data_IF_923303874185
#
_entry.id   IF_923303874185
#
_cell.length_a   1.000
_cell.length_b   1.000
_cell.length_c   1.000
_cell.angle_alpha   90.00
_cell.angle_beta   90.00
_cell.angle_gamma   90.00
#
_symmetry.space_group_name_H-M   'P 1'
#
loop_
_entity.id
_entity.type
_entity.pdbx_description
1 polymer ?
#
# COMPACT_ATOMS: atom_id res chain seq x y z
N UNK A 1 28.39 3.54 29.61
CA UNK A 1 28.33 4.49 28.91
C UNK A 1 27.92 4.35 27.60
N UNK A 2 27.05 5.24 26.88
CA UNK A 2 26.44 4.92 25.52
C UNK A 2 27.27 5.98 24.69
N UNK A 3 27.50 4.69 23.26
CA UNK A 3 28.29 5.50 22.39
C UNK A 3 26.90 6.67 21.48
N UNK A 4 27.85 7.89 21.59
CA UNK A 4 27.32 9.13 20.74
C UNK A 4 26.87 8.25 19.28
N UNK A 5 26.12 8.03 18.46
CA UNK A 5 26.56 7.83 16.73
C UNK A 5 25.26 6.81 16.42
N UNK A 6 24.06 6.56 17.20
CA UNK A 6 22.91 5.57 16.67
C UNK A 6 21.57 6.98 17.33
N UNK A 7 21.43 7.45 16.37
CA UNK A 7 19.90 8.25 16.64
C UNK A 7 19.40 6.63 15.76
N UNK A 8 19.05 5.95 16.74
CA UNK A 8 17.74 4.70 16.77
C UNK A 8 16.68 6.02 16.08
N UNK A 9 16.44 5.57 14.46
CA UNK A 9 15.55 5.99 13.59
C UNK A 9 14.26 5.18 14.32
N UNK A 10 13.44 5.36 15.46
CA UNK A 10 12.18 4.21 16.04
C UNK A 10 11.46 4.88 15.60
N UNK A 11 11.23 5.47 14.49
CA UNK A 11 9.79 6.11 13.44
C UNK A 11 9.06 4.43 13.24
N UNK A 12 8.16 4.59 14.62
CA UNK A 12 6.98 3.07 14.12
C UNK A 12 6.24 3.78 13.29
N UNK A 13 6.26 2.96 12.28
CA UNK A 13 4.87 3.02 11.51
C UNK A 13 3.46 1.39 11.14
N UNK A 14 2.18 2.53 11.61
CA UNK A 14 1.37 1.94 11.68
C UNK A 14 1.58 1.13 10.13
N UNK A 15 1.01 -0.54 10.32
CA UNK A 15 0.83 -1.33 9.14
C UNK A 15 -0.72 -0.78 8.64
N UNK A 16 -0.27 -0.38 7.25
CA UNK A 16 -1.30 0.73 6.30
C UNK A 16 -2.22 -0.68 6.03
N UNK A 17 -2.21 -1.92 5.96
CA UNK A 17 -3.17 -3.08 5.65
C UNK A 17 -3.85 -3.12 6.92
N UNK A 18 -3.23 -3.01 8.00
CA UNK A 18 -4.01 -3.20 9.51
C UNK A 18 -5.06 -1.81 9.82
N UNK A 19 -4.19 -0.51 8.84
CA UNK A 19 -5.11 0.84 9.22
C UNK A 19 -6.46 0.72 8.50
N UNK A 20 -6.33 0.01 7.17
CA UNK A 20 -7.27 0.17 6.31
C UNK A 20 -8.21 -1.03 6.65
N UNK A 21 -7.95 -2.05 7.19
CA UNK A 21 -8.65 -2.96 8.29
C UNK A 21 -9.66 -2.60 9.50
N UNK A 22 -8.96 -1.29 10.00
CA UNK A 22 -9.71 -0.95 11.11
C UNK A 22 -10.59 0.13 10.34
N UNK A 23 -10.02 0.85 9.09
CA UNK A 23 -11.37 1.71 8.57
C UNK A 23 -12.58 1.18 8.16
N UNK A 24 -12.50 0.37 7.43
CA UNK A 24 -13.82 -0.32 6.83
C UNK A 24 -14.25 -1.32 7.73
N UNK A 25 -14.08 -1.83 9.26
CA UNK A 25 -14.50 -2.28 10.29
C UNK A 25 -15.52 -1.17 11.02
N UNK A 26 -14.93 0.06 11.04
CA UNK A 26 -16.23 1.51 11.65
C UNK A 26 -16.65 1.61 10.59
N UNK A 27 -16.52 1.42 9.40
CA UNK A 27 -17.63 1.82 8.47
C UNK A 27 -18.65 0.43 8.24
N UNK A 28 -18.33 -0.42 8.27
CA UNK A 28 -19.31 -1.48 8.22
C UNK A 28 -19.98 -1.62 9.99
N UNK A 29 -19.87 -1.15 10.41
CA UNK A 29 -20.81 -0.75 12.04
C UNK A 29 -22.22 0.00 11.43
N UNK A 30 -22.36 0.86 10.39
CA UNK A 30 -23.50 1.16 10.25
C UNK A 30 -25.09 0.42 10.10
N UNK A 31 -25.82 0.46 11.39
CA UNK A 31 -26.59 -0.32 11.63
C UNK A 31 -27.53 -1.40 10.68
N UNK A 32 -27.91 -0.58 9.89
CA UNK A 32 -28.60 -1.28 8.36
C UNK A 32 -27.79 -2.66 7.82
N UNK A 33 -26.38 -1.91 7.48
CA UNK A 33 -25.72 -2.88 7.11
C UNK A 33 -25.05 -3.82 7.89
N UNK A 34 -24.81 -3.51 9.12
CA UNK A 34 -25.01 -4.87 9.96
C UNK A 34 -25.54 -5.90 10.18
N UNK A 35 -27.21 -5.44 10.38
CA UNK A 35 -28.06 -6.33 10.15
C UNK A 35 -28.18 -7.17 8.95
N UNK A 36 -27.95 -6.51 8.21
CA UNK A 36 -28.08 -7.26 6.59
C UNK A 36 -27.07 -8.44 6.84
N UNK A 37 -25.26 -7.80 7.11
CA UNK A 37 -24.75 -8.92 7.33
C UNK A 37 -24.45 -10.11 8.25
N UNK A 38 -25.16 -9.69 9.21
CA UNK A 38 -25.91 -10.83 10.38
C UNK A 38 -26.75 -11.82 10.03
N UNK A 39 -27.46 -11.30 8.98
CA UNK A 39 -28.45 -12.29 8.43
C UNK A 39 -27.99 -12.89 7.44
N UNK A 40 -27.39 -12.06 6.64
CA UNK A 40 -26.35 -13.26 5.73
C UNK A 40 -25.36 -14.55 6.33
N UNK A 41 -24.81 -13.98 7.63
CA UNK A 41 -24.06 -15.29 8.28
C UNK A 41 -25.04 -16.17 8.79
N UNK A 42 -26.06 -15.76 9.55
CA UNK A 42 -27.00 -16.50 10.07
C UNK A 42 -27.77 -17.61 8.57
N UNK A 43 -27.68 -17.07 7.55
CA UNK A 43 -27.90 -17.87 6.04
C UNK A 43 -26.91 -18.35 6.01
N UNK A 44 -25.83 -18.44 5.26
CA UNK A 44 -24.60 -19.47 5.39
C UNK A 44 -24.66 -20.13 6.04
N UNK A 45 -24.67 -20.08 7.69
CA UNK A 45 -24.52 -20.89 8.81
C UNK A 45 -25.16 -21.82 8.92
N UNK A 46 -26.46 -21.18 8.12
CA UNK A 46 -27.51 -22.47 8.54
C UNK A 46 -27.51 -23.54 7.06
N UNK A 47 -27.32 -23.06 5.80
CA UNK A 47 -26.87 -23.84 5.06
C UNK A 47 -25.84 -24.93 4.98
N UNK A 48 -24.34 -24.56 5.49
CA UNK A 48 -23.35 -25.31 5.69
C UNK A 48 -23.69 -26.18 6.89
N UNK A 49 -24.60 -25.88 7.92
CA UNK A 49 -24.61 -27.15 9.34
C UNK A 49 -25.83 -28.37 8.52
N UNK A 50 -26.78 -27.41 7.67
CA UNK A 50 -27.57 -29.26 7.23
C UNK A 50 -27.23 -29.68 5.97
N UNK A 51 -26.96 -30.81 6.30
CA UNK A 51 -26.77 -31.62 4.84
C UNK A 51 -27.10 -31.70 3.99
N UNK A 52 -28.75 -31.34 4.46
CA UNK A 52 -29.96 -31.67 3.50
C UNK A 52 -30.17 -30.59 2.36
N UNK A 53 -29.36 -29.33 3.43
CA UNK A 53 -29.35 -28.20 2.53
C UNK A 53 -28.67 -27.81 1.74
N UNK A 54 -26.97 -28.40 2.02
CA UNK A 54 -26.34 -28.40 1.09
C UNK A 54 -26.10 -29.27 -0.15
N UNK A 55 -27.12 -30.27 -0.35
CA UNK A 55 -27.05 -31.36 -1.07
C UNK A 55 -27.95 -30.80 -2.05
N UNK A 56 -29.25 -30.08 -1.88
CA UNK A 56 -29.76 -29.08 -2.36
C UNK A 56 -29.47 -28.15 -3.00
N UNK A 57 -28.64 -27.16 -2.72
CA UNK A 57 -27.69 -26.18 -3.02
C UNK A 57 -27.07 -26.65 -4.26
N UNK A 58 -26.51 -27.90 -4.20
CA UNK A 58 -25.94 -28.40 -5.44
C UNK A 58 -26.97 -28.79 -6.22
N UNK A 59 -27.80 -29.47 -6.07
CA UNK A 59 -28.88 -29.94 -6.94
C UNK A 59 -29.26 -28.85 -7.44
N UNK A 60 -29.74 -27.61 -6.59
CA UNK A 60 -30.31 -26.52 -7.81
C UNK A 60 -29.09 -25.73 -8.06
N UNK A 61 -27.99 -25.59 -8.33
CA UNK A 61 -26.88 -24.99 -9.07
C UNK A 61 -26.81 -26.22 -10.29
N UNK A 62 -26.71 -27.45 -9.97
CA UNK A 62 -26.94 -28.42 -11.42
C UNK A 62 -27.86 -27.86 -12.61
N UNK A 63 -28.77 -27.84 -12.08
CA UNK A 63 -30.08 -27.35 -12.58
C UNK A 63 -30.33 -25.84 -13.05
N UNK A 64 -29.68 -25.25 -12.72
CA UNK A 64 -29.59 -23.47 -12.81
C UNK A 64 -28.55 -23.72 -13.90
N UNK A 65 -27.31 -24.49 -14.39
CA UNK A 65 -25.99 -24.46 -14.38
C UNK A 65 -25.52 -22.98 -14.04
N UNK A 66 -25.56 -23.12 -12.74
CA UNK A 66 -24.51 -21.82 -12.17
C UNK A 66 -23.42 -22.85 -11.40
N UNK A 67 -21.97 -21.52 -11.44
CA UNK A 67 -21.00 -23.11 -11.10
C UNK A 67 -21.10 -23.73 -9.20
N UNK A 68 -20.91 -24.41 -9.25
CA UNK A 68 -21.28 -25.76 -7.78
C UNK A 68 -19.90 -24.75 -7.01
N UNK A 69 -20.11 -23.53 -6.44
CA UNK A 69 -19.57 -22.95 -5.91
C UNK A 69 -20.16 -23.41 -3.77
N UNK A 70 -19.11 -24.03 -3.18
CA UNK A 70 -19.59 -23.77 -1.12
C UNK A 70 -19.76 -22.39 -1.33
N UNK A 71 -20.56 -21.98 -0.03
CA UNK A 71 -21.09 -20.90 0.31
C UNK A 71 -19.70 -20.64 0.92
N UNK A 72 -19.07 -19.50 1.11
CA UNK A 72 -17.85 -18.74 2.30
C UNK A 72 -18.75 -18.29 3.33
N UNK A 73 -17.98 -18.63 4.56
CA UNK A 73 -18.81 -18.33 5.83
C UNK A 73 -18.26 -17.41 6.08
N UNK A 74 -18.09 -16.19 6.63
CA UNK A 74 -17.81 -14.71 7.61
C UNK A 74 -17.21 -15.63 8.38
N UNK A 75 -15.70 -15.13 9.08
CA UNK A 75 -15.02 -15.35 10.00
C UNK A 75 -14.54 -14.02 10.63
N UNK A 76 -15.21 -13.17 11.88
CA UNK A 76 -14.67 -12.23 12.27
C UNK A 76 -13.53 -11.50 12.30
N UNK A 77 -12.35 -12.03 11.89
CA UNK A 77 -11.42 -11.45 12.06
C UNK A 77 -10.93 -10.73 11.09
N UNK A 78 -11.25 -10.92 9.99
CA UNK A 78 -10.82 -9.91 8.67
C UNK A 78 -12.33 -9.65 7.87
N UNK A 79 -12.30 -8.10 7.91
CA UNK A 79 -13.58 -7.50 6.47
C UNK A 79 -13.60 -8.21 5.45
N UNK A 80 -12.54 -8.63 4.72
CA UNK A 80 -12.24 -9.37 3.66
C UNK A 80 -13.67 -10.96 3.39
N UNK A 81 -13.55 -11.24 4.86
CA UNK A 81 -14.60 -12.47 4.61
C UNK A 81 -15.51 -12.42 4.64
N UNK A 82 -16.01 -11.02 5.05
CA UNK A 82 -17.84 -10.57 4.82
C UNK A 82 -18.02 -10.16 3.25
N UNK A 83 -16.57 -9.77 2.57
CA UNK A 83 -16.75 -9.49 1.23
C UNK A 83 -16.80 -10.68 0.13
N UNK A 84 -16.00 -11.67 0.52
CA UNK A 84 -16.28 -13.11 -0.42
C UNK A 84 -17.58 -13.88 -0.03
N UNK A 85 -18.16 -13.46 1.37
CA UNK A 85 -19.32 -14.11 1.42
C UNK A 85 -20.04 -13.44 1.18
N UNK A 86 -20.37 -12.09 0.63
CA UNK A 86 -21.34 -11.40 -0.34
C UNK A 86 -21.25 -11.63 -1.35
N UNK A 87 -20.02 -11.72 -2.05
CA UNK A 87 -19.75 -12.10 -3.40
C UNK A 87 -20.28 -13.48 -3.52
N UNK A 88 -19.92 -14.41 -3.42
CA UNK A 88 -20.20 -15.75 -3.28
C UNK A 88 -22.05 -15.70 -3.06
N UNK A 89 -22.27 -15.37 -1.89
CA UNK A 89 -24.00 -15.23 -1.55
C UNK A 89 -24.71 -14.18 -3.32
N UNK A 90 -24.02 -13.43 -3.98
CA UNK A 90 -24.66 -12.76 -4.75
C UNK A 90 -24.57 -13.64 -6.42
N UNK A 91 -23.65 -14.32 -6.24
CA UNK A 91 -23.33 -14.92 -7.19
C UNK A 91 -24.33 -16.51 -7.23
N UNK A 92 -24.69 -16.98 -6.09
CA UNK A 92 -25.23 -18.29 -6.02
C UNK A 92 -26.96 -17.93 -5.65
N UNK A 93 -27.30 -16.36 -5.97
CA UNK A 93 -28.71 -16.07 -5.26
C UNK A 93 -29.77 -17.12 -5.71
N UNK A 94 -29.87 -17.35 -6.98
CA UNK A 94 -31.12 -17.69 -7.55
C UNK A 94 -31.18 -19.59 -6.92
N UNK A 95 -29.93 -20.05 -6.54
CA UNK A 95 -29.66 -20.81 -6.24
C UNK A 95 -30.08 -21.39 -4.41
N UNK A 96 -29.47 -20.49 -4.20
CA UNK A 96 -29.86 -20.08 -2.77
C UNK A 96 -31.55 -20.24 -2.12
N UNK A 97 -31.72 -18.81 -3.01
CA UNK A 97 -33.59 -18.90 -2.52
C UNK A 97 -34.49 -20.11 -3.25
N UNK A 98 -33.63 -20.86 -4.44
CA UNK A 98 -34.63 -22.12 -4.78
C UNK A 98 -34.46 -23.26 -3.52
N UNK A 99 -33.54 -23.27 -2.97
CA UNK A 99 -32.93 -24.44 -1.73
C UNK A 99 -33.74 -24.02 -0.45
N UNK A 100 -34.11 -22.76 0.05
CA UNK A 100 -34.60 -22.23 0.92
C UNK A 100 -36.02 -22.40 0.66
N UNK A 101 -37.17 -22.17 -0.24
CA UNK A 101 -38.47 -22.29 -0.64
C UNK A 101 -38.29 -23.52 -0.88
N UNK A 102 -37.53 -24.48 -0.88
CA UNK A 102 -37.82 -26.49 -0.64
C UNK A 102 -38.34 -26.63 0.80
N UNK A 103 -39.83 -26.90 0.85
CA UNK A 103 -40.06 -27.67 1.93
C UNK A 103 -39.41 -28.95 2.62
N UNK A 104 -38.60 -29.35 1.65
CA UNK A 104 -37.87 -30.78 2.30
C UNK A 104 -36.77 -30.58 3.22
N UNK A 105 -35.94 -29.50 2.89
CA UNK A 105 -35.31 -28.49 3.01
C UNK A 105 -35.34 -27.78 4.37
N UNK A 106 -36.11 -26.73 4.42
CA UNK A 106 -36.23 -25.58 4.99
C UNK A 106 -38.02 -25.99 5.40
N UNK A 107 -37.89 -26.82 7.01
CA UNK A 107 -38.88 -26.81 7.53
C UNK A 107 -40.16 -25.77 7.69
N UNK A 108 -41.60 -25.60 7.46
CA UNK A 108 -42.50 -24.77 7.33
C UNK A 108 -42.37 -23.98 8.99
N UNK A 109 -42.01 -22.24 8.38
CA UNK A 109 -41.70 -21.91 9.44
C UNK A 109 -40.24 -21.23 9.49
N UNK A 110 -39.20 -21.36 8.94
CA UNK A 110 -37.99 -21.05 8.69
C UNK A 110 -37.74 -20.20 7.49
N UNK A 111 -38.54 -19.86 6.86
CA UNK A 111 -38.48 -19.22 5.65
C UNK A 111 -37.67 -17.18 5.87
N UNK A 112 -37.85 -17.06 7.08
CA UNK A 112 -37.35 -16.02 7.99
C UNK A 112 -35.26 -16.10 8.06
N UNK A 113 -34.74 -17.41 7.42
CA UNK A 113 -33.79 -17.51 7.07
C UNK A 113 -33.36 -16.74 5.67
N UNK A 114 -34.19 -16.74 5.00
CA UNK A 114 -33.98 -16.25 3.84
C UNK A 114 -33.94 -14.55 3.77
N UNK A 115 -32.79 -13.94 3.03
CA UNK A 115 -32.74 -12.62 3.11
C UNK A 115 -33.85 -11.68 2.17
N UNK A 116 -34.08 -10.98 2.76
CA UNK A 116 -35.31 -9.66 2.06
C UNK A 116 -34.39 -9.16 1.06
N UNK A 117 -35.69 -8.58 -0.07
CA UNK A 117 -35.20 -7.90 -1.30
C UNK A 117 -34.43 -6.60 -0.94
N UNK A 118 -35.07 -6.36 -0.06
CA UNK A 118 -33.92 -4.60 0.43
C UNK A 118 -32.68 -5.02 0.85
N UNK A 119 -32.56 -6.04 1.04
CA UNK A 119 -31.26 -6.58 2.01
C UNK A 119 -29.77 -7.40 1.24
N UNK A 120 -30.82 -7.97 0.06
CA UNK A 120 -29.79 -8.42 -1.51
C UNK A 120 -29.68 -7.16 -2.24
N UNK A 121 -30.65 -6.32 -2.19
CA UNK A 121 -29.80 -5.01 -2.94
C UNK A 121 -28.93 -4.71 -2.04
N UNK A 122 -28.93 -4.20 -0.61
CA UNK A 122 -28.29 -3.48 0.36
C UNK A 122 -26.73 -4.52 -0.19
N UNK A 123 -26.96 -5.70 0.10
CA UNK A 123 -25.50 -6.76 -0.31
C UNK A 123 -24.55 -5.83 -1.46
N UNK A 124 -25.69 -6.48 -2.58
CA UNK A 124 -25.12 -5.79 -4.01
C UNK A 124 -23.89 -4.84 -4.28
N UNK A 125 -24.47 -3.38 -4.07
CA UNK A 125 -24.31 -1.96 -3.41
C UNK A 125 -23.31 -1.93 -2.30
N UNK A 126 -23.34 -3.01 -1.64
CA UNK A 126 -21.76 -2.82 -0.37
C UNK A 126 -20.97 -3.95 -0.75
N UNK A 127 -21.10 -4.68 -2.19
CA UNK A 127 -19.51 -5.14 -3.01
C UNK A 127 -19.24 -4.37 -3.59
N UNK A 128 -19.92 -3.54 -4.12
CA UNK A 128 -19.51 -2.77 -5.22
C UNK A 128 -18.74 -1.38 -4.68
N UNK A 129 -18.98 -0.91 -3.17
CA UNK A 129 -18.19 -0.02 -2.05
C UNK A 129 -17.40 -0.81 -1.88
N UNK A 130 -17.16 -2.45 -1.22
CA UNK A 130 -16.16 -2.84 -0.45
C UNK A 130 -14.90 -3.33 -1.66
N UNK A 131 -14.98 -3.75 -3.38
CA UNK A 131 -14.46 -4.11 -3.82
C UNK A 131 -12.86 -2.91 -4.32
N UNK A 132 -13.19 -1.94 -4.14
CA UNK A 132 -11.68 -1.12 -4.11
C UNK A 132 -11.11 -1.18 -2.84
N UNK A 133 -11.36 -0.92 -1.59
CA UNK A 133 -10.72 -1.55 -0.42
C UNK A 133 -10.16 -2.94 -0.29
N UNK A 134 -10.58 -4.11 -1.09
CA UNK A 134 -10.08 -5.47 -0.91
C UNK A 134 -9.29 -5.09 -2.37
N UNK A 135 -9.14 -4.67 -3.23
CA UNK A 135 -8.16 -4.64 -3.98
C UNK A 135 -7.00 -4.02 -3.58
N UNK A 136 -7.27 -2.95 -2.56
CA UNK A 136 -6.12 -2.20 -1.48
C UNK A 136 -5.84 -2.79 -0.77
N UNK A 137 -6.07 -3.25 -0.15
CA UNK A 137 -5.73 -4.95 0.87
C UNK A 137 -4.97 -5.70 0.17
N UNK A 138 -5.02 -6.58 -0.90
CA UNK A 138 -4.38 -7.57 -1.78
C UNK A 138 -3.02 -6.55 -2.24
N UNK A 139 -3.03 -5.23 -2.75
CA UNK A 139 -1.39 -4.93 -2.84
C UNK A 139 -0.92 -4.19 -1.58
N UNK A 140 -1.57 -3.71 -0.76
CA UNK A 140 -0.70 -3.62 0.81
C UNK A 140 -0.42 -4.73 1.41
N UNK A 141 -0.72 -6.14 1.11
CA UNK A 141 -0.08 -7.32 1.43
C UNK A 141 0.63 -7.86 0.88
N UNK A 142 1.20 -7.49 -0.38
CA UNK A 142 2.40 -7.74 -0.73
C UNK A 142 3.80 -7.75 -0.50
N UNK A 143 4.59 -8.49 -0.52
CA UNK A 143 5.62 -9.13 0.06
C UNK A 143 6.93 -9.06 -0.97
N UNK A 144 6.85 -9.12 -2.63
CA UNK A 144 7.66 -9.19 -3.39
C UNK A 144 8.21 -7.42 -3.94
N UNK A 145 7.04 -7.02 -3.21
CA UNK A 145 7.43 -5.53 -3.98
C UNK A 145 7.60 -4.19 -2.40
N UNK A 146 8.02 -3.13 -3.30
CA UNK A 146 7.80 -1.59 -2.09
C UNK A 146 6.66 -1.25 -1.90
N UNK A 147 5.36 -1.52 -0.39
CA UNK A 147 4.00 -1.19 -0.62
C UNK A 147 4.34 0.45 -0.08
N UNK A 148 5.55 0.59 0.59
CA UNK A 148 5.49 2.05 1.17
C UNK A 148 5.37 3.37 -0.10
N UNK A 149 5.70 2.68 -1.07
CA UNK A 149 5.75 4.12 -2.56
C UNK A 149 4.36 3.95 -3.11
N UNK A 150 3.76 2.62 -2.61
CA UNK A 150 2.37 2.73 -3.95
C UNK A 150 1.35 3.02 -2.84
N UNK A 151 1.63 3.20 -1.17
CA UNK A 151 0.40 3.95 -0.33
C UNK A 151 -0.06 5.17 -0.58
N UNK A 152 0.54 6.29 -1.08
CA UNK A 152 -0.21 7.37 -0.96
C UNK A 152 -0.91 7.46 -2.84
N UNK A 153 -0.61 6.76 -3.84
CA UNK A 153 -1.36 6.69 -4.77
C UNK A 153 -2.75 5.91 -4.75
N UNK A 154 -2.53 4.80 -3.66
CA UNK A 154 -3.79 3.85 -3.61
C UNK A 154 -4.51 4.65 -3.11
N UNK A 155 -4.26 5.65 -1.64
CA UNK A 155 -5.08 6.03 -1.53
C UNK A 155 -5.90 7.40 -1.79
N UNK A 156 -5.07 7.95 -2.78
CA UNK A 156 -5.66 9.08 -3.56
C UNK A 156 -6.40 7.97 -4.69
N UNK A 157 -6.34 7.17 -4.95
CA UNK A 157 -7.19 6.05 -5.66
C UNK A 157 -8.40 5.82 -5.31
N UNK A 158 -8.47 4.97 -3.88
CA UNK A 158 -9.58 4.86 -2.98
C UNK A 158 -10.57 6.28 -3.04
N UNK A 159 -10.12 7.08 -2.70
CA UNK A 159 -11.26 8.45 -2.20
C UNK A 159 -11.48 8.72 -3.38
N UNK A 160 -10.93 9.02 -4.70
CA UNK A 160 -11.56 8.47 -5.73
C UNK A 160 -12.29 7.47 -6.36
N UNK A 161 -12.37 6.62 -6.39
CA UNK A 161 -13.13 5.62 -6.74
C UNK A 161 -14.33 5.86 -5.51
N UNK A 162 -14.31 5.90 -4.65
CA UNK A 162 -15.42 6.18 -3.47
C UNK A 162 -16.57 7.35 -4.19
N UNK A 163 -15.49 8.66 -4.20
CA UNK A 163 -16.68 9.81 -4.64
C UNK A 163 -16.84 10.36 -6.04
N UNK A 164 -16.81 9.36 -6.70
CA UNK A 164 -17.48 8.97 -8.70
C UNK A 164 -18.52 8.15 -8.39
N UNK A 165 -18.84 7.72 -7.32
CA UNK A 165 -20.37 6.64 -7.10
C UNK A 165 -21.44 7.06 -6.01
N UNK A 166 -22.36 6.97 -6.62
CA UNK A 166 -23.64 6.76 -5.38
C UNK A 166 -24.72 5.92 -5.53
N UNK A 167 -24.64 5.48 -4.66
CA UNK A 167 -26.02 4.38 -4.36
C UNK A 167 -27.07 4.52 -4.21
N UNK A 168 -28.11 3.85 -4.27
CA UNK A 168 -29.33 4.18 -3.68
C UNK A 168 -29.80 3.99 -2.54
N UNK A 169 -29.11 2.60 -2.39
CA UNK A 169 -29.20 2.87 -0.08
C UNK A 169 -28.44 4.09 0.50
N UNK A 170 -28.95 4.64 1.12
CA UNK A 170 -28.41 5.40 1.72
C UNK A 170 -27.17 5.10 3.20
N UNK A 171 -27.65 3.44 3.58
CA UNK A 171 -26.47 3.36 4.43
C UNK A 171 -24.86 2.97 3.91
N UNK A 172 -25.42 2.55 1.92
CA UNK A 172 -24.19 2.20 1.53
C UNK A 172 -23.57 4.32 1.44
N UNK A 173 -24.09 4.44 0.92
CA UNK A 173 -23.65 6.46 1.22
C UNK A 173 -23.08 6.77 2.63
N UNK A 174 -23.43 6.71 3.82
CA UNK A 174 -22.79 6.34 4.96
C UNK A 174 -21.74 5.74 5.42
N UNK A 175 -21.42 4.45 4.78
CA UNK A 175 -20.33 3.98 4.97
C UNK A 175 -19.24 4.46 3.74
N UNK A 176 -19.62 4.84 3.01
CA UNK A 176 -18.81 5.81 1.74
C UNK A 176 -17.89 6.76 2.89
N UNK A 177 -19.22 7.61 3.15
CA UNK A 177 -18.55 8.69 3.76
C UNK A 177 -17.89 8.69 4.87
N UNK A 178 -18.18 7.50 5.91
CA UNK A 178 -17.35 6.98 6.94
C UNK A 178 -16.19 6.71 6.65
N UNK A 179 -15.78 5.93 5.77
CA UNK A 179 -14.94 5.45 5.47
C UNK A 179 -13.43 6.27 4.62
N UNK A 180 -14.09 7.47 3.79
CA UNK A 180 -13.10 8.79 3.36
C UNK A 180 -12.77 9.28 5.07
N UNK A 181 -14.00 9.56 5.85
CA UNK A 181 -13.54 10.52 6.97
C UNK A 181 -12.22 9.87 7.64
N UNK A 182 -12.19 7.85 7.61
CA UNK A 182 -11.52 7.34 8.60
C UNK A 182 -10.24 7.11 7.65
N UNK A 183 -10.52 7.10 6.46
CA UNK A 183 -9.12 7.39 5.68
C UNK A 183 -8.21 9.28 5.81
N UNK A 184 -9.12 9.83 5.23
CA UNK A 184 -8.88 11.36 5.85
C UNK A 184 -8.01 11.50 7.03
N UNK A 185 -8.51 10.91 8.14
CA UNK A 185 -7.79 11.48 9.24
C UNK A 185 -7.24 10.41 9.40
N UNK A 186 -6.90 9.34 9.51
CA UNK A 186 -5.47 8.34 9.50
C UNK A 186 -4.63 8.19 8.58
N UNK A 187 -4.68 8.76 7.80
CA UNK A 187 -3.48 9.09 6.81
C UNK A 187 -3.09 10.43 6.03
N UNK A 188 -3.46 11.45 7.34
CA UNK A 188 -3.71 12.81 6.70
C UNK A 188 -2.83 13.12 6.13
N UNK A 189 -1.05 13.16 6.29
CA UNK A 189 0.00 13.56 6.07
C UNK A 189 0.24 12.90 4.21
N UNK A 190 -0.55 11.78 4.28
CA UNK A 190 -0.62 11.55 2.80
C UNK A 190 -1.50 11.74 1.63
N UNK A 191 -2.54 12.10 2.26
CA UNK A 191 -3.79 12.85 1.67
C UNK A 191 -3.66 14.31 2.13
N UNK A 192 -3.13 14.97 2.62
CA UNK A 192 -3.66 16.39 2.40
C UNK A 192 -2.46 17.10 1.61
N UNK A 193 -2.06 18.13 0.93
CA UNK A 193 -1.18 19.05 0.86
C UNK A 193 -0.21 18.99 1.58
N UNK A 194 1.11 18.39 0.42
CA UNK A 194 2.64 18.30 0.85
C UNK A 194 3.03 19.21 1.68
N UNK A 195 2.94 18.64 3.42
CA UNK A 195 4.12 19.69 4.30
C UNK A 195 5.64 19.68 4.14
N UNK A 196 5.93 20.64 3.84
CA UNK A 196 7.90 20.96 3.94
C UNK A 196 7.83 20.55 5.99
N UNK A 197 7.79 20.28 6.51
CA UNK A 197 8.10 19.77 7.78
C UNK A 197 7.27 18.70 8.46
N UNK A 198 6.53 17.93 7.24
CA UNK A 198 6.08 16.83 8.14
C UNK A 198 6.93 15.36 7.29
N UNK A 199 5.98 14.65 8.49
CA UNK A 199 6.33 12.98 8.39
C UNK A 199 6.01 12.74 7.19
N UNK A 200 6.73 12.68 5.77
CA UNK A 200 6.72 12.34 4.41
C UNK A 200 7.11 11.11 3.69
N UNK A 201 6.96 10.17 4.32
CA UNK A 201 8.01 9.19 3.98
C UNK A 201 7.58 8.45 3.10
N UNK A 202 6.55 8.24 2.94
CA UNK A 202 5.29 7.63 2.24
C UNK A 202 5.54 7.89 0.59
N UNK A 203 5.63 9.40 0.52
CA UNK A 203 5.36 10.58 -0.32
C UNK A 203 7.02 10.47 -0.81
N UNK A 204 8.01 10.64 -0.11
CA UNK A 204 9.47 10.41 -0.52
C UNK A 204 9.49 8.76 -1.22
N UNK A 205 9.15 7.92 -0.31
CA UNK A 205 9.06 6.80 -0.94
C UNK A 205 8.45 6.62 -2.20
N UNK A 206 7.60 7.18 -2.52
CA UNK A 206 6.86 7.74 -4.14
C UNK A 206 7.38 8.24 -4.75
N UNK A 207 7.98 9.36 -4.45
CA UNK A 207 8.94 10.51 -5.55
C UNK A 207 10.16 9.25 -5.82
N UNK A 208 10.68 8.55 -5.07
CA UNK A 208 12.29 7.90 -5.21
C UNK A 208 11.65 6.40 -6.29
N UNK A 209 10.28 6.27 -6.14
CA UNK A 209 9.92 4.73 -7.17
C UNK A 209 9.59 4.94 -8.51
N UNK A 210 10.23 4.58 -9.52
CA UNK A 210 10.31 4.72 -11.08
C UNK A 210 8.50 4.81 -11.24
N UNK A 211 8.11 4.22 -10.82
CA UNK A 211 6.58 3.86 -11.36
C UNK A 211 5.94 5.38 -11.33
N UNK A 212 6.07 5.40 -10.00
CA UNK A 212 5.15 6.68 -9.83
C UNK A 212 5.99 8.27 -10.00
N UNK A 213 7.18 8.33 -11.15
CA UNK A 213 7.93 9.38 -11.03
C UNK A 213 7.37 10.84 -11.32
N UNK A 214 5.97 10.75 -12.11
CA UNK A 214 5.28 12.16 -12.29
C UNK A 214 4.81 12.41 -11.43
N UNK A 215 4.48 11.77 -10.29
CA UNK A 215 3.67 12.36 -8.87
C UNK A 215 2.05 12.80 -9.27
N UNK A 216 1.46 11.87 -10.40
CA UNK A 216 0.21 12.19 -11.00
C UNK A 216 -0.92 12.24 -9.81
N UNK A 217 -0.70 11.67 -8.57
CA UNK A 217 -1.57 11.77 -7.58
C UNK A 217 -1.61 12.93 -6.59
N UNK A 218 -0.67 13.85 -6.94
CA UNK A 218 -0.80 14.99 -6.46
C UNK A 218 -0.59 16.33 -7.09
N UNK A 219 -1.44 17.29 -6.75
CA UNK A 219 -1.17 18.71 -7.34
C UNK A 219 -0.01 19.02 -8.07
N UNK A 220 0.43 19.93 -9.00
CA UNK A 220 1.25 20.20 -9.42
C UNK A 220 2.62 20.60 -8.74
N UNK A 221 1.93 21.52 -7.84
CA UNK A 221 2.40 22.55 -6.88
C UNK A 221 3.19 21.88 -6.23
N UNK A 222 2.60 20.41 -5.37
CA UNK A 222 2.55 19.54 -4.76
C UNK A 222 3.87 18.51 -4.69
N UNK A 223 3.64 18.43 -6.13
CA UNK A 223 4.75 17.41 -6.81
C UNK A 223 6.22 18.17 -6.59
N UNK A 224 5.86 19.64 -7.20
CA UNK A 224 6.88 20.24 -7.63
C UNK A 224 7.98 20.47 -6.09
N UNK A 225 7.01 20.67 -5.24
CA UNK A 225 7.95 21.10 -3.87
C UNK A 225 8.47 19.61 -2.80
N UNK A 226 7.72 18.50 -3.45
CA UNK A 226 8.20 17.03 -3.47
C UNK A 226 9.38 16.98 -3.90
N UNK A 227 9.40 17.13 -5.50
CA UNK A 227 10.42 17.35 -5.86
C UNK A 227 11.66 17.71 -5.37
N UNK A 228 11.71 19.23 -5.20
CA UNK A 228 12.41 19.69 -4.57
C UNK A 228 13.18 19.71 -3.68
N UNK A 229 12.11 19.21 -2.52
CA UNK A 229 12.51 18.61 -0.96
C UNK A 229 13.64 17.73 -1.21
N UNK A 230 13.26 16.85 -2.76
CA UNK A 230 14.07 15.43 -2.87
C UNK A 230 15.35 15.50 -3.53
N UNK A 231 15.29 16.29 -4.13
CA UNK A 231 16.65 16.88 -4.58
C UNK A 231 17.62 17.45 -3.39
N UNK A 232 16.86 18.47 -2.66
CA UNK A 232 18.00 19.02 -1.93
C UNK A 232 18.46 18.22 -0.38
N UNK A 233 17.74 17.28 -0.15
CA UNK A 233 17.97 15.80 0.29
C UNK A 233 19.73 14.78 0.13
N UNK A 234 19.09 14.73 -1.18
CA UNK A 234 20.34 14.21 -1.92
C UNK A 234 21.61 15.00 -1.83
N UNK A 235 21.37 16.40 -2.42
CA UNK A 235 22.50 17.23 -2.42
C UNK A 235 23.28 17.17 -0.98
N UNK A 236 22.54 17.23 0.09
CA UNK A 236 22.67 17.20 1.46
C UNK A 236 23.67 16.03 2.11
N UNK A 237 23.16 15.22 2.00
CA UNK A 237 23.55 13.67 1.79
C UNK A 237 25.33 13.73 1.11
N UNK A 238 24.87 13.48 -0.11
CA UNK A 238 26.30 13.59 -1.05
C UNK A 238 27.40 14.54 -0.25
N UNK A 239 26.79 15.61 0.30
CA UNK A 239 27.69 16.53 1.03
C UNK A 239 28.50 16.21 2.05
N UNK A 240 27.06 15.43 3.06
CA UNK A 240 27.95 14.86 4.62
C UNK A 240 28.76 13.29 4.07
N UNK A 241 28.56 12.91 2.55
CA UNK A 241 29.63 11.96 2.78
C UNK A 241 30.65 12.36 1.97
N UNK A 242 30.96 13.22 1.21
CA UNK A 242 32.10 13.98 1.03
C UNK A 242 33.20 14.70 2.21
N UNK A 243 32.11 14.58 3.15
CA UNK A 243 32.72 15.34 4.58
C UNK A 243 33.30 14.16 5.06
N UNK A 244 32.18 12.91 5.60
CA UNK A 244 32.93 11.98 6.10
C UNK A 244 34.34 11.16 5.43
N UNK A 245 34.43 11.45 4.25
CA UNK A 245 35.08 10.60 3.33
C UNK A 245 36.37 11.57 3.60
N UNK A 246 36.32 12.70 3.52
CA UNK A 246 38.11 14.02 4.05
C UNK A 246 38.12 13.13 5.42
N UNK A 247 37.61 13.49 6.51
CA UNK A 247 37.65 12.98 8.09
C UNK A 247 38.35 11.30 8.17
N UNK A 248 37.50 10.35 7.34
CA UNK A 248 38.06 9.27 7.38
C UNK A 248 39.72 9.25 6.74
N UNK A 249 40.21 9.95 5.61
CA UNK A 249 41.79 10.01 4.47
C UNK A 249 42.67 10.80 5.69
N UNK A 250 41.97 11.54 6.58
CA UNK A 250 42.91 12.61 7.57
C UNK A 250 43.36 11.78 8.87
N UNK A 251 42.45 10.76 9.42
CA UNK A 251 42.58 9.75 10.79
C UNK A 251 43.62 8.37 10.02
N UNK A 252 43.81 8.41 8.56
CA UNK A 252 44.49 7.58 8.08
C UNK A 252 46.13 7.67 7.85
N UNK A 253 46.25 9.27 8.02
CA UNK A 253 47.09 9.60 7.58
C UNK A 253 48.39 9.62 8.72
N UNK A 254 47.72 9.48 9.89
CA UNK A 254 48.72 9.26 10.90
C UNK A 254 49.72 7.95 11.00
N UNK A 255 49.17 7.19 10.55
CA UNK A 255 50.06 5.82 10.54
C UNK A 255 50.46 4.89 8.98
N UNK A 256 50.46 5.46 7.85
CA UNK A 256 50.99 4.77 6.64
C UNK A 256 51.18 5.52 5.42
N UNK A 257 52.32 5.29 4.70
CA UNK A 257 52.70 5.62 3.40
C UNK A 257 51.38 5.00 2.51
N UNK A 258 51.92 6.12 1.60
CA UNK A 258 50.99 6.30 0.29
C UNK A 258 50.64 4.65 -0.46
N UNK A 259 49.36 4.55 -0.53
CA UNK A 259 48.78 3.17 -1.25
C UNK A 259 48.45 3.36 -2.87
N UNK A 260 49.13 3.29 -4.12
CA UNK A 260 49.16 3.25 -5.32
C UNK A 260 47.82 2.87 -6.01
N UNK A 261 46.41 3.69 -6.14
CA UNK A 261 45.96 3.69 -6.63
C UNK A 261 45.68 2.67 -8.00
N UNK A 262 44.90 1.72 -8.00
CA UNK A 262 45.13 0.82 -9.13
C UNK A 262 44.24 1.66 -10.43
N UNK A 263 44.30 1.89 -11.30
CA UNK A 263 43.09 2.44 -12.22
C UNK A 263 42.09 1.41 -12.59
N UNK A 264 40.51 1.29 -12.89
CA UNK A 264 39.86 1.23 -13.32
C UNK A 264 39.82 0.97 -14.81
N UNK A 265 39.73 -0.61 -14.91
CA UNK A 265 39.69 -0.75 -16.90
C UNK A 265 38.77 0.12 -17.16
N UNK A 266 37.68 0.63 -16.75
CA UNK A 266 36.48 1.39 -17.08
C UNK A 266 36.76 2.99 -17.24
N UNK A 267 37.99 3.13 -16.32
CA UNK A 267 38.36 4.61 -16.23
C UNK A 267 39.28 4.58 -17.59
N UNK A 268 39.87 3.39 -17.96
CA UNK A 268 40.95 3.39 -19.26
C UNK A 268 40.12 3.57 -20.54
N UNK A 269 38.61 3.19 -20.18
CA UNK A 269 38.41 2.49 -22.01
C UNK A 269 37.38 4.27 -21.91
N UNK A 270 37.10 4.85 -21.23
CA UNK A 270 36.23 5.88 -21.41
C UNK A 270 36.71 7.55 -21.22
N UNK A 271 38.03 7.24 -21.33
CA UNK A 271 39.02 8.64 -21.65
C UNK A 271 38.38 9.83 -20.63
N UNK A 272 38.79 9.93 -19.60
CA UNK A 272 38.64 11.28 -19.21
C UNK A 272 39.40 12.84 -19.50
N UNK A 273 38.48 13.39 -20.47
CA UNK A 273 39.11 14.79 -20.65
C UNK A 273 39.06 15.59 -19.53
N UNK A 274 40.77 15.76 -18.88
CA UNK A 274 41.05 16.79 -17.88
C UNK A 274 42.56 16.95 -18.21
N UNK A 275 42.53 17.89 -19.59
CA UNK A 275 44.14 18.53 -19.33
C UNK A 275 43.94 19.87 -18.80
N UNK A 276 44.30 19.84 -17.83
CA UNK A 276 44.94 21.18 -17.08
C UNK A 276 45.98 21.11 -16.95
N UNK A 277 46.88 21.55 -17.87
CA UNK A 277 48.33 22.25 -17.60
C UNK A 277 48.72 22.99 -16.77
N UNK A 278 49.77 22.83 -16.04
CA UNK A 278 50.50 23.61 -15.10
C UNK A 278 51.57 23.17 -15.55
N UNK A 279 52.81 23.67 -16.39
CA UNK A 279 54.09 24.03 -16.34
C UNK A 279 54.58 25.17 -15.42
N UNK A 280 55.09 24.89 -14.23
CA UNK A 280 55.81 25.81 -13.32
C UNK A 280 57.04 25.08 -13.21
N UNK A 281 58.23 25.95 -12.67
CA UNK A 281 59.47 25.55 -12.28
C UNK A 281 59.55 25.44 -10.77
N UNK A 282 60.48 24.71 -10.55
CA UNK A 282 61.41 25.06 -9.30
C UNK A 282 62.62 23.89 -9.04
N UNK A 283 63.68 23.65 -9.63
CA UNK A 283 64.82 22.75 -9.04
C UNK A 283 65.98 23.80 -8.94
N UNK A 284 66.35 24.85 -8.02
CA UNK A 284 67.31 25.63 -7.40
C UNK A 284 68.63 24.51 -7.91
N UNK A 285 70.21 25.21 -7.66
CA UNK A 285 71.27 25.32 -7.79
C UNK A 285 71.60 24.22 -6.52
N UNK A 286 72.82 23.13 -7.53
CA UNK A 286 73.98 22.93 -6.87
C UNK A 286 74.64 22.04 -8.28
N UNK A 287 76.10 23.05 -8.46
CA UNK A 287 76.65 23.15 -7.88
C UNK A 287 77.95 21.77 -7.26
N UNK A 288 78.16 21.36 -8.32
CA UNK A 288 79.79 20.99 -8.28
C UNK A 288 80.99 21.02 -9.71
N UNK A 289 82.18 21.29 -9.35
CA UNK A 289 82.79 21.85 -10.20
C UNK A 289 83.84 20.42 -10.53
N UNK A 290 84.65 20.50 -11.69
CA UNK A 290 86.01 19.81 -11.84
C UNK A 290 85.98 20.56 -13.47
N UNK A 291 86.86 21.06 -13.78
CA UNK A 291 88.23 20.73 -14.62
C UNK A 291 88.43 19.70 -15.38
N UNK A 292 88.67 20.01 -16.73
CA UNK A 292 89.94 20.49 -17.38
C UNK A 292 90.36 20.97 -19.08
N UNK A 293 90.94 21.60 -18.71
CA UNK A 293 91.96 21.64 -20.21
C UNK A 293 91.04 21.98 -21.41
#
# INVERSE_FOLDING_TARGET
SPHPGREVWSVSYRCAGHTLQLVVNHALKEPKIDKALSAARGLVKHIKKSEPASIKLKEKQKQMGTAEHKLIQDVAVRWNCSYYMIEGLLEQRWPVVATLSDPEVTQRGKQYLDLKNDQWILLGELKEVLKPCEQATDVLSGQSYVTASVLPPLLKGLLKSTQNKSFDSAAVNIFQNSAEEEIMSRWQPEVSAFQEDGKNVSLIAAALDPRFRKLKFLSPEDALKLQVRVQKDALDLKREQRSQLQQATVGQEASASPPIKKRSVLDTLLGTDSEEEDCNENIDQGGDGENET
#
